data_IF_775363217660
#
_entry.id   IF_775363217660
#
_cell.length_a   1.000
_cell.length_b   1.000
_cell.length_c   1.000
_cell.angle_alpha   90.00
_cell.angle_beta   90.00
_cell.angle_gamma   90.00
#
_symmetry.space_group_name_H-M   'P 1'
#
loop_
_entity.id
_entity.type
_entity.pdbx_description
1 polymer ?
#
# COMPACT_ATOMS: atom_id res chain seq x y z
N UNK A 1 -3.34 3.17 37.42
CA UNK A 1 -4.07 3.03 35.89
C UNK A 1 -5.05 2.91 35.86
N UNK A 2 -6.18 3.87 35.76
CA UNK A 2 -8.00 3.37 35.54
C UNK A 2 -7.64 2.75 34.17
N UNK A 3 -8.88 2.16 34.39
CA UNK A 3 -9.72 1.34 33.02
C UNK A 3 -9.76 3.16 31.75
N UNK A 4 -10.50 3.66 32.32
CA UNK A 4 -10.10 4.97 31.14
C UNK A 4 -9.05 5.68 30.56
N UNK A 5 -7.61 5.60 31.56
CA UNK A 5 -6.66 5.88 30.83
C UNK A 5 -5.89 5.18 29.97
N UNK A 6 -5.92 4.14 30.26
CA UNK A 6 -5.43 2.54 29.41
C UNK A 6 -6.49 2.96 27.92
N UNK A 7 -7.77 2.68 27.88
CA UNK A 7 -8.11 3.55 26.88
C UNK A 7 -8.00 4.62 25.77
N UNK A 8 -7.87 5.58 26.81
CA UNK A 8 -7.70 6.60 25.79
C UNK A 8 -6.09 7.00 25.31
N UNK A 9 -5.29 6.34 26.00
CA UNK A 9 -3.76 6.08 25.59
C UNK A 9 -3.85 4.75 24.59
N UNK A 10 -4.60 3.97 24.48
CA UNK A 10 -4.69 3.27 23.45
C UNK A 10 -5.28 3.86 21.84
N UNK A 11 -6.52 4.56 22.58
CA UNK A 11 -7.21 5.39 21.30
C UNK A 11 -6.36 6.41 20.42
N UNK A 12 -5.38 7.57 21.76
CA UNK A 12 -4.42 8.30 20.95
C UNK A 12 -3.34 7.41 20.07
N UNK A 13 -3.07 6.75 20.81
CA UNK A 13 -1.71 5.82 20.05
C UNK A 13 -2.35 5.80 18.59
N UNK A 14 -3.28 4.65 18.49
CA UNK A 14 -3.89 4.47 17.61
C UNK A 14 -4.42 5.58 16.33
N UNK A 15 -4.84 6.58 16.97
CA UNK A 15 -4.85 7.82 16.02
C UNK A 15 -3.42 8.59 15.42
N UNK A 16 -2.26 8.11 15.94
CA UNK A 16 -1.23 8.57 16.00
C UNK A 16 -0.46 8.09 14.69
N UNK A 17 -1.16 7.02 14.83
CA UNK A 17 -0.72 5.74 13.75
C UNK A 17 -1.57 6.15 12.69
N UNK A 18 -2.51 6.41 12.46
CA UNK A 18 -3.70 7.12 11.46
C UNK A 18 -2.72 7.88 10.76
N UNK A 19 -2.83 8.85 11.44
CA UNK A 19 -2.16 10.19 11.36
C UNK A 19 -0.65 10.27 10.23
N UNK A 20 0.50 9.18 11.02
CA UNK A 20 1.07 9.03 10.01
C UNK A 20 1.17 7.93 9.22
N UNK A 21 0.23 7.41 8.92
CA UNK A 21 0.04 6.50 7.45
C UNK A 21 -1.00 7.24 6.57
N UNK A 22 -1.70 8.33 6.68
CA UNK A 22 -2.38 9.71 6.16
C UNK A 22 -1.33 10.47 5.45
N UNK A 23 -0.27 10.98 6.06
CA UNK A 23 0.51 11.54 6.10
C UNK A 23 1.64 11.44 5.19
N UNK A 24 2.12 10.03 5.56
CA UNK A 24 2.56 9.08 4.20
C UNK A 24 1.93 9.28 2.87
N UNK A 25 1.39 9.05 2.65
CA UNK A 25 -0.02 9.02 1.90
C UNK A 25 0.07 9.71 0.83
N UNK A 26 -0.19 11.35 1.21
CA UNK A 26 0.05 12.78 1.09
C UNK A 26 1.35 12.90 0.64
N UNK A 27 2.39 12.20 1.38
CA UNK A 27 3.58 12.99 1.02
C UNK A 27 4.08 12.09 -0.34
N UNK A 28 4.03 10.61 -0.66
CA UNK A 28 3.88 10.49 -1.74
C UNK A 28 2.97 10.25 -2.94
N UNK A 29 2.01 11.19 -2.56
CA UNK A 29 0.58 11.41 -4.10
C UNK A 29 1.26 11.24 -5.23
N UNK A 30 2.70 12.04 -5.39
CA UNK A 30 3.10 12.52 -7.23
C UNK A 30 4.28 11.50 -7.12
N UNK A 31 3.96 10.04 -6.08
CA UNK A 31 5.30 9.19 -6.29
C UNK A 31 4.51 8.38 -7.84
N UNK A 32 5.30 7.70 -8.15
CA UNK A 32 4.81 6.92 -9.62
C UNK A 32 4.21 5.42 -9.31
N UNK A 33 3.63 5.08 -9.41
CA UNK A 33 3.13 3.80 -9.49
C UNK A 33 3.21 3.23 -7.31
N UNK A 34 2.36 4.24 -6.51
CA UNK A 34 2.53 3.74 -5.28
C UNK A 34 1.02 3.90 -5.09
N UNK A 35 1.15 2.64 -3.78
CA UNK A 35 -0.53 2.02 -3.54
C UNK A 35 -0.75 2.87 -2.14
N UNK A 36 -1.72 3.54 -1.89
CA UNK A 36 -2.02 3.99 -0.71
C UNK A 36 -2.66 3.24 0.43
N UNK A 37 -1.61 3.36 1.81
CA UNK A 37 -1.63 2.67 2.92
C UNK A 37 -2.96 2.64 3.13
N UNK A 38 -3.35 1.50 3.91
CA UNK A 38 -4.63 1.97 5.19
C UNK A 38 -4.24 1.12 6.56
N UNK A 39 -4.75 1.16 7.36
CA UNK A 39 -4.43 1.09 9.02
C UNK A 39 -5.82 0.73 9.27
N UNK A 40 -5.73 -1.07 9.67
CA UNK A 40 -6.93 -1.49 10.18
C UNK A 40 -6.74 -1.87 11.79
N UNK A 41 -8.21 -1.38 12.64
CA UNK A 41 -7.86 -1.16 14.15
C UNK A 41 -8.97 -2.62 14.14
N UNK A 42 -8.79 -3.28 15.37
CA UNK A 42 -9.52 -4.01 15.63
C UNK A 42 -9.83 -3.67 17.58
N UNK A 43 -10.71 -3.91 18.12
CA UNK A 43 -11.26 -3.55 19.39
C UNK A 43 -10.35 -4.82 20.22
N UNK A 44 -9.99 -4.35 21.34
CA UNK A 44 -9.25 -5.29 22.75
C UNK A 44 -10.47 -6.23 23.18
N UNK A 45 -10.04 -7.51 23.91
CA UNK A 45 -10.57 -7.99 24.64
C UNK A 45 -11.69 -7.52 25.51
N UNK A 46 -12.69 -7.85 26.03
CA UNK A 46 -13.56 -7.60 26.89
C UNK A 46 -13.25 -7.77 28.49
N UNK A 47 -13.26 -6.69 29.37
CA UNK A 47 -13.73 -7.86 30.91
C UNK A 47 -15.06 -7.67 31.33
N UNK A 48 -15.47 -9.10 31.33
CA UNK A 48 -16.68 -9.18 31.60
C UNK A 48 -16.80 -9.36 33.54
N UNK A 49 -17.15 -8.04 33.89
CA UNK A 49 -17.43 -8.17 35.10
C UNK A 49 -19.05 -8.59 36.32
N UNK A 50 -19.91 -8.86 35.33
CA UNK A 50 -20.95 -9.86 35.43
C UNK A 50 -21.40 -10.70 34.17
N UNK A 51 -21.27 -11.85 33.86
CA UNK A 51 -21.89 -13.09 33.09
C UNK A 51 -23.23 -12.63 32.76
N UNK A 52 -23.53 -12.29 31.79
CA UNK A 52 -25.49 -12.78 31.71
C UNK A 52 -25.95 -13.93 32.26
N UNK A 53 -26.48 -13.94 32.90
CA UNK A 53 -27.39 -15.10 33.15
C UNK A 53 -26.40 -15.73 34.82
N UNK A 54 -26.29 -15.22 35.41
CA UNK A 54 -25.60 -15.50 36.63
C UNK A 54 -27.00 -15.33 37.62
N UNK A 55 -27.70 -16.21 38.45
CA UNK A 55 -28.20 -16.32 39.80
C UNK A 55 -27.73 -15.30 40.91
N UNK A 56 -28.66 -14.14 41.28
CA UNK A 56 -28.70 -13.47 41.99
C UNK A 56 -28.90 -14.35 43.46
N UNK A 57 -27.71 -13.97 44.12
CA UNK A 57 -28.21 -14.49 45.49
C UNK A 57 -28.79 -14.05 46.67
N UNK A 58 -29.37 -12.73 46.25
CA UNK A 58 -30.19 -12.45 47.66
C UNK A 58 -32.12 -12.17 46.92
N UNK A 59 -31.97 -12.96 45.66
CA UNK A 59 -33.57 -12.97 45.26
C UNK A 59 -34.13 -13.97 44.15
N UNK A 60 -33.01 -15.04 43.83
CA UNK A 60 -33.11 -16.31 42.96
C UNK A 60 -33.57 -15.93 41.54
N UNK A 61 -33.68 -14.43 40.97
CA UNK A 61 -33.55 -14.42 39.53
C UNK A 61 -32.72 -14.13 38.54
N UNK A 62 -32.44 -14.09 37.87
CA UNK A 62 -31.73 -14.80 36.97
C UNK A 62 -31.71 -13.04 36.01
N UNK A 63 -30.35 -12.61 36.61
CA UNK A 63 -29.75 -11.02 36.03
C UNK A 63 -29.34 -11.11 34.22
N UNK A 64 -30.46 -10.34 33.78
CA UNK A 64 -30.81 -10.40 32.74
C UNK A 64 -29.67 -9.21 31.74
N UNK A 65 -28.97 -8.66 32.53
CA UNK A 65 -28.10 -8.12 31.72
C UNK A 65 -26.35 -8.27 31.81
N UNK A 66 -25.58 -8.63 31.05
CA UNK A 66 -23.92 -8.58 31.88
C UNK A 66 -23.36 -7.43 31.96
N UNK A 67 -22.20 -6.92 32.66
CA UNK A 67 -21.65 -5.74 32.62
C UNK A 67 -20.27 -6.02 31.91
N UNK A 68 -20.56 -5.65 30.75
CA UNK A 68 -19.13 -5.62 29.74
C UNK A 68 -18.44 -4.71 29.29
N UNK A 69 -16.78 -4.01 29.77
CA UNK A 69 -16.33 -2.81 29.50
C UNK A 69 -14.82 -3.53 28.23
N UNK A 70 -15.11 -2.87 27.00
CA UNK A 70 -13.94 -2.86 26.10
C UNK A 70 -12.86 -2.70 26.58
N UNK A 71 -11.33 -2.80 26.45
CA UNK A 71 -10.20 -2.50 26.88
C UNK A 71 -9.54 -1.85 25.84
N UNK A 72 -9.69 -1.34 24.68
CA UNK A 72 -9.58 -0.10 24.35
C UNK A 72 -9.64 -0.70 22.83
N UNK A 73 -8.52 -0.03 21.82
CA UNK A 73 -7.81 -0.44 20.57
C UNK A 73 -6.78 -0.77 20.21
N UNK A 74 -6.43 -1.74 19.10
CA UNK A 74 -5.25 -2.03 18.67
C UNK A 74 -4.78 -1.64 17.04
N UNK A 75 -3.83 -1.24 16.72
CA UNK A 75 -3.69 -2.06 15.04
C UNK A 75 -3.51 -3.34 15.08
N UNK A 76 -4.52 -3.61 14.31
CA UNK A 76 -4.25 -5.32 13.66
C UNK A 76 -3.29 -5.84 11.87
N UNK A 77 -3.56 -4.32 11.35
CA UNK A 77 -2.69 -4.63 10.13
C UNK A 77 -2.38 -3.39 9.41
N UNK A 78 -1.53 -3.45 8.12
CA UNK A 78 -1.12 -2.43 7.64
C UNK A 78 -1.73 -3.25 6.22
N UNK A 79 -2.83 -2.41 4.99
CA UNK A 79 -2.52 -2.93 4.04
C UNK A 79 -2.24 -2.25 2.99
N UNK A 80 -1.67 -2.37 1.75
CA UNK A 80 -2.11 -1.61 0.57
C UNK A 80 -3.12 -1.90 -0.59
N UNK A 81 -4.01 -0.84 -0.56
CA UNK A 81 -5.26 -0.54 -1.52
C UNK A 81 -4.54 -0.58 -2.87
N UNK A 82 -4.67 -1.81 -4.24
CA UNK A 82 -3.49 -1.98 -4.86
C UNK A 82 -4.96 -1.59 -5.99
N UNK A 83 -5.77 -0.46 -5.82
CA UNK A 83 -6.88 -0.18 -7.53
C UNK A 83 -5.64 1.03 -7.86
N UNK A 84 -5.73 0.45 -9.57
CA UNK A 84 -5.43 1.34 -10.44
C UNK A 84 -5.45 2.92 -10.43
N UNK A 85 -4.13 4.28 -10.34
CA UNK A 85 -4.19 5.29 -10.30
C UNK A 85 -5.26 6.03 -11.32
N UNK A 86 -4.74 7.00 -11.32
CA UNK A 86 -4.41 7.96 -12.72
C UNK A 86 -3.30 7.69 -13.83
N UNK A 87 -3.41 7.93 -14.83
CA UNK A 87 -2.59 7.41 -15.66
C UNK A 87 -2.56 8.78 -16.90
N UNK A 88 -1.13 9.38 -16.27
CA UNK A 88 -0.64 10.74 -16.86
C UNK A 88 0.31 10.22 -18.26
N UNK A 89 0.05 11.05 -19.37
CA UNK A 89 1.09 10.81 -20.33
C UNK A 89 2.43 11.49 -20.08
N UNK A 90 3.00 11.66 -20.23
CA UNK A 90 4.79 12.23 -20.24
C UNK A 90 5.64 12.37 -21.69
N UNK A 91 5.22 11.66 -22.33
CA UNK A 91 5.22 11.25 -23.93
C UNK A 91 6.60 11.08 -24.32
N UNK A 92 6.96 10.49 -23.01
CA UNK A 92 8.66 9.92 -22.88
C UNK A 92 8.69 7.96 -23.43
N UNK A 93 9.46 7.79 -24.25
CA UNK A 93 9.28 6.46 -25.03
C UNK A 93 9.72 5.52 -24.18
N UNK A 94 10.07 5.57 -23.04
CA UNK A 94 10.61 4.83 -22.13
C UNK A 94 10.08 4.46 -21.10
N UNK A 95 8.83 5.44 -20.93
CA UNK A 95 7.94 5.53 -19.78
C UNK A 95 6.84 4.89 -20.10
N UNK A 96 6.45 3.26 -19.53
CA UNK A 96 5.35 2.45 -19.13
C UNK A 96 4.33 2.40 -17.98
N UNK A 97 3.29 2.34 -18.63
CA UNK A 97 2.06 2.55 -17.74
C UNK A 97 1.39 0.85 -17.63
N UNK A 98 0.92 0.50 -17.24
CA UNK A 98 0.07 -0.93 -16.64
C UNK A 98 -1.19 -0.67 -16.92
N UNK A 99 -2.07 -0.67 -17.71
CA UNK A 99 -3.87 -0.41 -17.88
C UNK A 99 -4.30 -1.96 -17.40
N UNK A 100 -5.05 -2.33 -15.97
CA UNK A 100 -5.31 -3.33 -15.52
C UNK A 100 -4.51 -3.88 -14.30
N UNK A 101 -4.22 -5.44 -14.62
CA UNK A 101 -3.76 -5.77 -13.45
C UNK A 101 -2.05 -6.03 -14.19
N UNK A 102 -1.02 -6.83 -13.12
CA UNK A 102 0.13 -6.70 -13.62
C UNK A 102 1.18 -6.17 -12.78
N UNK A 103 2.38 -6.53 -12.56
CA UNK A 103 3.61 -5.74 -12.09
C UNK A 103 4.33 -6.15 -13.00
N UNK A 104 5.70 -5.54 -13.29
CA UNK A 104 6.90 -5.41 -13.91
C UNK A 104 7.59 -6.22 -13.11
N UNK A 105 8.82 -7.15 -13.54
CA UNK A 105 9.44 -8.14 -13.02
C UNK A 105 10.80 -7.30 -13.09
N UNK A 106 11.54 -6.91 -12.51
CA UNK A 106 13.13 -6.72 -12.17
C UNK A 106 14.20 -7.16 -11.50
N UNK A 107 15.53 -7.42 -11.65
CA UNK A 107 16.05 -8.40 -10.65
C UNK A 107 17.05 -7.23 -10.48
N UNK A 108 17.19 -7.67 -8.93
CA UNK A 108 17.42 -7.28 -7.45
C UNK A 108 18.82 -7.62 -7.95
N UNK A 109 20.04 -6.69 -7.17
CA UNK A 109 21.41 -7.32 -7.58
C UNK A 109 21.37 -8.35 -6.75
N UNK A 110 20.70 -8.58 -5.52
CA UNK A 110 20.87 -9.81 -4.95
C UNK A 110 20.39 -11.11 -6.16
N UNK A 111 20.14 -10.87 -7.04
CA UNK A 111 18.93 -12.26 -7.95
C UNK A 111 18.09 -12.49 -7.57
N UNK A 112 17.81 -11.72 -6.80
CA UNK A 112 16.02 -11.99 -6.34
C UNK A 112 15.25 -11.14 -7.53
N UNK A 113 13.98 -11.83 -7.77
CA UNK A 113 13.18 -11.21 -8.44
C UNK A 113 12.02 -10.09 -7.59
N UNK A 114 12.08 -8.83 -8.28
CA UNK A 114 11.51 -7.92 -7.23
C UNK A 114 10.34 -7.36 -7.95
N UNK A 115 9.30 -6.55 -8.06
CA UNK A 115 8.22 -6.57 -8.49
C UNK A 115 7.90 -4.53 -8.56
N UNK A 116 7.36 -4.24 -9.79
CA UNK A 116 7.39 -2.55 -9.55
C UNK A 116 6.30 -2.82 -10.11
N UNK A 117 5.54 -1.43 -9.67
CA UNK A 117 4.25 -0.76 -10.54
C UNK A 117 4.98 0.57 -11.16
N UNK A 118 6.27 1.19 -11.07
CA UNK A 118 6.49 1.84 -11.43
C UNK A 118 6.76 1.99 -13.17
N UNK A 119 6.26 2.84 -13.57
CA UNK A 119 7.00 2.60 -15.23
C UNK A 119 8.16 3.55 -15.64
N UNK A 120 8.74 4.37 -14.60
CA UNK A 120 9.81 4.78 -15.04
C UNK A 120 11.20 4.39 -15.43
N UNK A 121 11.20 4.17 -16.87
CA UNK A 121 12.58 2.83 -17.13
C UNK A 121 13.62 3.35 -17.92
N UNK A 122 14.62 4.04 -17.89
CA UNK A 122 15.91 4.35 -18.53
C UNK A 122 16.61 3.05 -19.33
N UNK A 123 17.92 3.82 -20.07
CA UNK A 123 18.89 2.69 -20.55
C UNK A 123 19.96 2.62 -19.92
N UNK A 124 20.81 2.24 -19.42
CA UNK A 124 22.01 1.85 -19.40
C UNK A 124 23.03 1.67 -19.96
N UNK A 125 24.11 1.82 -20.13
CA UNK A 125 25.43 2.13 -20.52
C UNK A 125 25.74 0.50 -21.61
N UNK A 126 24.93 -0.50 -21.15
CA UNK A 126 24.80 -1.83 -21.93
C UNK A 126 23.73 -2.06 -23.10
N UNK A 127 22.56 -0.61 -22.63
CA UNK A 127 21.22 -0.75 -23.77
C UNK A 127 20.49 -1.66 -22.87
N UNK A 128 20.63 -2.28 -21.44
CA UNK A 128 19.66 -2.89 -20.98
C UNK A 128 18.55 -1.39 -20.41
N UNK A 129 17.17 -2.22 -20.60
CA UNK A 129 15.75 -1.13 -19.64
C UNK A 129 16.23 -1.71 -18.51
N UNK A 130 16.77 -0.52 -17.81
CA UNK A 130 16.79 -0.25 -15.74
C UNK A 130 15.57 0.78 -15.66
N UNK A 131 15.69 0.42 -14.35
CA UNK A 131 14.64 1.33 -13.19
C UNK A 131 15.81 2.50 -12.74
N UNK A 132 14.69 3.48 -12.72
CA UNK A 132 15.75 4.97 -12.17
C UNK A 132 16.70 4.58 -10.91
N UNK A 133 17.07 3.33 -10.02
CA UNK A 133 17.45 2.30 -8.93
C UNK A 133 18.97 1.64 -9.93
N UNK A 134 18.66 1.87 -11.36
CA UNK A 134 19.67 0.66 -12.49
C UNK A 134 19.20 -0.76 -11.93
N UNK A 135 18.06 -1.04 -11.25
CA UNK A 135 17.59 -2.69 -11.68
C UNK A 135 17.26 -2.64 -13.00
N UNK A 136 18.08 -4.11 -13.68
CA UNK A 136 17.00 -4.81 -15.18
C UNK A 136 15.89 -4.95 -14.95
N UNK A 137 14.65 -5.24 -16.02
CA UNK A 137 13.23 -4.68 -16.20
C UNK A 137 13.73 -6.94 -16.32
N UNK A 138 13.21 -7.77 -15.91
CA UNK A 138 12.57 -9.12 -16.68
C UNK A 138 11.61 -9.16 -17.64
N UNK A 139 11.95 -10.43 -18.67
CA UNK A 139 13.22 -10.46 -19.13
C UNK A 139 14.64 -9.57 -19.34
N UNK A 140 15.24 -10.01 -19.20
CA UNK A 140 16.56 -8.56 -19.50
C UNK A 140 16.57 -8.06 -21.77
N UNK A 141 15.75 -6.85 -21.42
CA UNK A 141 15.87 -6.37 -22.89
C UNK A 141 17.13 -5.36 -22.94
N UNK A 142 18.13 -5.95 -24.14
CA UNK A 142 19.14 -5.01 -24.38
C UNK A 142 18.56 -4.10 -25.95
N UNK A 143 18.28 -2.84 -25.71
CA UNK A 143 18.37 -1.73 -26.73
C UNK A 143 19.56 -1.79 -27.06
N UNK A 144 20.16 -1.69 -28.38
CA UNK A 144 21.14 -1.79 -29.10
C UNK A 144 21.23 0.17 -29.08
N UNK A 145 22.70 0.74 -29.30
CA UNK A 145 22.69 2.22 -29.29
C UNK A 145 22.48 2.67 -30.42
N UNK A 146 22.17 1.91 -31.45
CA UNK A 146 22.19 2.05 -32.76
C UNK A 146 20.68 2.65 -33.21
N UNK A 147 19.73 1.96 -32.39
CA UNK A 147 18.29 2.28 -32.44
C UNK A 147 18.25 3.74 -32.44
N UNK A 148 17.24 3.98 -33.80
CA UNK A 148 16.71 5.75 -34.08
C UNK A 148 15.57 5.52 -33.31
N UNK A 149 14.24 5.22 -33.12
CA UNK A 149 13.24 4.46 -32.18
C UNK A 149 12.52 3.27 -31.86
N UNK A 150 12.22 3.39 -30.69
CA UNK A 150 11.76 2.34 -29.66
C UNK A 150 10.38 2.43 -29.71
N UNK A 151 9.42 1.81 -30.63
CA UNK A 151 8.30 1.38 -30.28
C UNK A 151 7.68 0.13 -29.17
N UNK A 152 7.01 0.76 -28.40
CA UNK A 152 6.46 -0.88 -27.58
C UNK A 152 4.97 -1.01 -27.67
N UNK A 153 4.62 -2.05 -27.96
CA UNK A 153 3.21 -2.38 -28.29
C UNK A 153 2.33 -2.54 -26.83
N UNK A 154 1.26 -3.05 -27.07
CA UNK A 154 0.39 -3.25 -25.83
C UNK A 154 0.95 -4.65 -25.13
N UNK A 155 0.89 -5.29 -26.20
CA UNK A 155 1.35 -6.67 -25.93
C UNK A 155 2.51 -6.75 -24.75
N UNK A 156 3.45 -5.87 -24.95
CA UNK A 156 4.32 -5.76 -24.13
C UNK A 156 5.83 -5.96 -25.13
N UNK A 157 5.72 -6.31 -26.22
CA UNK A 157 6.57 -6.53 -27.40
C UNK A 157 7.54 -5.53 -27.99
N UNK A 158 8.37 -5.43 -27.52
CA UNK A 158 9.23 -4.33 -27.53
C UNK A 158 10.44 -3.98 -29.65
N UNK A 159 9.52 -3.34 -30.40
CA UNK A 159 10.35 -3.33 -31.52
C UNK A 159 11.17 -1.95 -31.58
N UNK A 160 12.61 -2.11 -32.41
CA UNK A 160 13.57 -1.45 -32.71
C UNK A 160 13.42 -0.45 -34.11
N UNK A 161 13.50 0.14 -34.72
CA UNK A 161 14.19 0.47 -35.67
C UNK A 161 15.43 1.01 -35.84
N UNK A 162 16.34 0.37 -37.18
CA UNK A 162 17.87 0.32 -36.68
C UNK A 162 17.91 1.52 -38.23
N UNK A 163 18.93 2.30 -38.30
CA UNK A 163 19.59 2.71 -39.13
C UNK A 163 19.36 2.20 -41.09
N UNK A 164 19.65 1.29 -40.66
CA UNK A 164 20.38 0.52 -42.02
C UNK A 164 19.19 -0.45 -42.58
N UNK A 165 18.00 -0.82 -41.65
CA UNK A 165 17.18 -1.67 -42.16
C UNK A 165 15.35 -1.19 -41.52
N UNK A 166 14.74 -0.72 -42.39
CA UNK A 166 13.06 -0.14 -42.45
C UNK A 166 12.12 -0.82 -41.75
N UNK A 167 12.60 -2.42 -41.33
CA UNK A 167 11.53 -3.08 -40.90
C UNK A 167 12.03 -2.64 -39.28
N UNK A 168 10.88 -2.86 -38.76
CA UNK A 168 10.46 -2.90 -37.13
C UNK A 168 11.18 -4.56 -36.52
N UNK A 169 12.10 -4.76 -35.86
CA UNK A 169 12.80 -5.61 -35.57
C UNK A 169 12.28 -6.04 -33.86
N UNK A 170 11.75 -7.09 -33.63
CA UNK A 170 11.49 -7.45 -32.11
C UNK A 170 13.00 -7.84 -31.31
N UNK A 171 12.49 -6.86 -30.29
CA UNK A 171 14.29 -7.16 -29.11
C UNK A 171 13.78 -7.89 -28.58
N UNK A 172 12.54 -7.80 -27.76
CA UNK A 172 11.91 -8.52 -26.98
C UNK A 172 10.66 -8.58 -26.36
N UNK A 173 9.80 -8.92 -25.18
CA UNK A 173 8.86 -8.55 -25.20
C UNK A 173 9.03 -8.88 -23.49
N UNK A 174 8.15 -7.81 -23.17
CA UNK A 174 8.40 -7.22 -21.48
C UNK A 174 6.78 -8.24 -21.22
N UNK A 175 6.77 -9.07 -19.74
CA UNK A 175 5.95 -10.01 -19.53
C UNK A 175 5.49 -9.27 -18.27
N UNK A 176 4.60 -9.44 -17.77
CA UNK A 176 3.71 -8.97 -16.64
C UNK A 176 3.22 -10.00 -15.58
N UNK A 177 3.89 -9.69 -14.34
CA UNK A 177 3.51 -10.68 -12.90
C UNK A 177 2.46 -10.78 -12.14
N UNK A 178 1.17 -11.27 -12.07
CA UNK A 178 0.44 -11.24 -11.26
C UNK A 178 0.48 -12.37 -10.27
N UNK A 179 0.01 -11.76 -9.03
CA UNK A 179 -0.32 -12.16 -7.83
C UNK A 179 -1.79 -12.42 -7.44
N UNK A 180 -1.58 -13.81 -6.79
CA UNK A 180 -3.64 -14.23 -6.52
C UNK A 180 -4.05 -13.31 -5.30
N UNK A 181 -2.88 -13.23 -4.30
CA UNK A 181 -3.06 -11.97 -3.37
C UNK A 181 -2.02 -10.88 -3.14
N UNK A 182 -2.11 -9.84 -3.60
CA UNK A 182 -1.45 -8.78 -3.82
C UNK A 182 -1.21 -8.00 -2.30
N UNK A 183 -2.15 -8.24 -1.41
CA UNK A 183 -1.91 -7.46 -0.15
C UNK A 183 -0.95 -8.27 0.67
N UNK A 184 0.02 -9.54 0.50
CA UNK A 184 0.82 -10.45 0.30
C UNK A 184 1.88 -9.79 0.64
N UNK A 185 2.10 -8.71 -0.55
CA UNK A 185 3.24 -8.21 -0.91
C UNK A 185 4.04 -7.44 -0.19
N UNK A 186 5.58 -7.83 0.68
CA UNK A 186 6.19 -7.07 1.39
C UNK A 186 7.00 -5.86 0.20
N UNK A 187 6.69 -4.76 1.16
CA UNK A 187 7.17 -3.17 0.43
C UNK A 187 8.46 -3.20 1.04
N UNK A 188 9.72 -3.51 0.10
CA UNK A 188 11.78 -3.27 0.15
C UNK A 188 11.95 -1.79 -0.14
N UNK A 189 10.60 -0.55 -0.42
CA UNK A 189 10.71 0.93 -0.66
C UNK A 189 10.82 0.73 -1.92
N UNK A 190 11.58 2.01 -2.37
CA UNK A 190 11.53 2.46 -3.89
C UNK A 190 10.35 1.72 -4.87
N UNK A 191 9.24 1.83 -3.94
CA UNK A 191 8.08 1.16 -5.19
C UNK A 191 8.51 -0.22 -5.68
N UNK A 192 9.15 -1.10 -4.77
CA UNK A 192 9.25 -2.36 -5.04
C UNK A 192 8.83 -2.82 -4.14
N UNK A 193 8.23 -4.30 -4.69
CA UNK A 193 7.42 -5.35 -3.69
C UNK A 193 8.62 -6.41 -3.98
N UNK A 194 8.63 -7.65 -3.05
CA UNK A 194 8.99 -9.05 -2.95
C UNK A 194 7.65 -10.38 -2.88
N UNK A 195 7.89 -11.16 -3.27
CA UNK A 195 7.05 -11.91 -2.69
C UNK A 195 6.51 -12.58 -1.68
N UNK A 196 5.96 -12.99 -0.64
CA UNK A 196 6.45 -13.71 0.38
C UNK A 196 4.90 -14.53 0.74
N UNK A 197 5.52 -15.55 1.06
CA UNK A 197 4.45 -16.74 1.76
C UNK A 197 2.79 -16.40 1.31
N UNK A 198 2.23 -15.32 2.10
CA UNK A 198 0.97 -14.90 1.33
C UNK A 198 0.48 -14.24 0.47
N UNK A 199 1.34 -13.83 0.01
CA UNK A 199 1.37 -13.41 -1.78
C UNK A 199 0.66 -14.71 -3.35
N UNK A 200 1.52 -15.48 -2.51
CA UNK A 200 0.76 -17.26 -3.25
C UNK A 200 2.39 -16.76 -4.50
N UNK A 201 2.03 -18.11 -5.35
CA UNK A 201 3.23 -17.74 -6.13
C UNK A 201 3.12 -16.40 -7.31
N UNK A 202 4.42 -16.12 -7.79
CA UNK A 202 4.13 -15.21 -8.90
C UNK A 202 3.39 -15.73 -10.13
N UNK A 203 2.41 -15.61 -11.34
CA UNK A 203 2.06 -15.80 -12.07
C UNK A 203 2.83 -14.58 -13.39
N UNK A 204 3.41 -15.53 -14.18
CA UNK A 204 3.66 -14.57 -15.08
C UNK A 204 3.17 -14.99 -16.80
N UNK A 205 2.77 -14.11 -16.87
CA UNK A 205 1.86 -13.95 -18.83
C UNK A 205 2.54 -12.85 -19.41
N UNK A 206 2.03 -12.77 -20.42
CA UNK A 206 2.09 -11.19 -21.74
C UNK A 206 1.23 -10.63 -21.65
N UNK A 207 1.46 -9.00 -21.35
CA UNK A 207 0.33 -8.52 -21.58
C UNK A 207 -0.93 -8.77 -22.78
N UNK A 208 -2.49 -8.25 -22.44
CA UNK A 208 -3.51 -8.11 -23.11
C UNK A 208 -4.24 -9.90 -22.87
N UNK A 209 -3.62 -10.70 -22.01
CA UNK A 209 -3.85 -11.91 -21.51
C UNK A 209 -5.06 -11.25 -20.44
N UNK A 210 -6.63 -12.63 -20.67
CA UNK A 210 -7.51 -12.19 -19.35
C UNK A 210 -7.51 -11.94 -18.06
N UNK A 211 -6.22 -12.25 -17.96
CA UNK A 211 -5.41 -12.13 -16.24
C UNK A 211 -4.94 -10.41 -16.16
N UNK A 212 -4.10 -9.93 -17.24
CA UNK A 212 -2.93 -9.25 -17.50
C UNK A 212 -3.49 -7.91 -17.95
N UNK A 213 -2.96 -6.66 -17.96
CA UNK A 213 -3.22 -5.78 -18.31
C UNK A 213 -2.95 -5.36 -19.56
N UNK A 214 -2.98 -4.22 -20.18
CA UNK A 214 -2.19 -3.92 -21.67
C UNK A 214 -1.53 -2.76 -21.02
N UNK A 215 0.14 -2.79 -21.93
CA UNK A 215 0.89 -2.09 -21.72
C UNK A 215 0.94 -0.44 -22.28
N UNK A 216 1.25 -0.04 -22.16
CA UNK A 216 0.94 1.81 -22.89
C UNK A 216 1.94 2.81 -22.17
N UNK A 217 2.61 2.94 -23.60
CA UNK A 217 3.82 3.70 -23.87
C UNK A 217 3.76 5.01 -23.67
N UNK A 218 4.72 5.90 -22.94
CA UNK A 218 4.38 7.44 -23.01
C UNK A 218 4.04 7.72 -21.76
N UNK A 219 3.56 6.30 -20.79
CA UNK A 219 2.84 7.44 -19.95
C UNK A 219 3.25 7.10 -18.45
N UNK A 220 2.78 7.39 -17.47
CA UNK A 220 3.14 6.44 -16.06
C UNK A 220 1.82 6.39 -15.00
N UNK A 221 1.88 5.97 -14.57
CA UNK A 221 0.51 5.65 -13.28
C UNK A 221 1.50 6.50 -12.05
N UNK A 222 0.14 7.57 -11.57
CA UNK A 222 0.52 7.88 -10.96
C UNK A 222 0.03 7.46 -9.40
N UNK A 223 -0.07 8.16 -7.85
CA UNK A 223 -0.82 7.27 -7.27
C UNK A 223 -2.12 7.36 -6.78
N UNK A 224 -2.88 6.48 -6.50
CA UNK A 224 -4.43 6.13 -5.93
C UNK A 224 -4.78 7.08 -5.00
N UNK A 225 -3.83 8.08 -4.37
CA UNK A 225 -3.84 8.63 -3.26
C UNK A 225 -5.31 10.05 -4.05
N UNK A 226 -6.03 9.84 -3.39
CA UNK A 226 -6.70 11.09 -3.31
C UNK A 226 -6.24 12.09 -2.50
N UNK A 227 -6.00 13.25 -2.41
CA UNK A 227 -5.07 14.44 -1.51
C UNK A 227 -6.54 15.16 -0.72
N UNK A 228 -7.79 15.20 -1.35
CA UNK A 228 -9.02 15.71 -0.83
C UNK A 228 -9.43 14.74 0.60
N UNK A 229 -9.83 13.42 0.03
CA UNK A 229 -10.21 12.59 0.66
C UNK A 229 -8.74 12.29 1.73
N UNK A 230 -7.76 12.13 1.59
CA UNK A 230 -7.06 11.98 2.43
C UNK A 230 -6.76 13.60 3.66
N UNK A 231 -6.33 14.44 3.34
CA UNK A 231 -6.49 15.65 3.85
C UNK A 231 -7.79 15.78 5.19
N UNK A 232 -9.08 15.19 4.16
CA UNK A 232 -10.13 15.41 5.48
C UNK A 232 -9.88 14.28 6.78
N UNK A 233 -9.08 12.92 6.26
CA UNK A 233 -9.59 12.16 6.79
C UNK A 233 -8.32 12.52 7.92
N UNK A 234 -7.06 12.91 7.67
CA UNK A 234 -6.30 13.69 8.22
C UNK A 234 -6.99 14.62 9.48
N UNK A 235 -7.60 16.15 8.91
CA UNK A 235 -8.28 16.24 9.95
C UNK A 235 -8.98 15.60 11.07
N UNK A 236 -9.80 14.64 10.65
CA UNK A 236 -10.47 13.96 11.08
C UNK A 236 -9.88 12.96 12.62
N UNK A 237 -8.78 12.35 12.34
CA UNK A 237 -7.84 11.62 12.84
C UNK A 237 -7.14 12.59 14.00
N UNK A 238 -6.94 13.64 13.68
CA UNK A 238 -6.43 14.98 14.48
C UNK A 238 -7.28 15.42 15.52
N UNK A 239 -8.47 15.75 14.85
CA UNK A 239 -9.41 15.63 16.20
C UNK A 239 -9.90 15.05 16.94
N UNK A 240 -9.85 13.83 16.28
CA UNK A 240 -10.24 12.66 17.31
C UNK A 240 -8.81 12.16 18.12
N UNK A 241 -7.82 12.48 17.55
CA UNK A 241 -6.61 12.73 19.08
C UNK A 241 -6.41 13.48 19.72
N UNK A 242 -6.73 14.77 19.30
CA UNK A 242 -7.59 15.63 20.77
C UNK A 242 -8.31 15.35 21.61
N UNK A 243 -9.30 15.00 21.29
CA UNK A 243 -10.48 14.19 21.84
C UNK A 243 -9.87 13.35 22.75
N UNK A 244 -9.19 12.44 22.54
CA UNK A 244 -8.55 11.47 23.30
C UNK A 244 -7.51 11.78 24.27
N UNK A 245 -6.56 13.11 23.88
CA UNK A 245 -6.21 14.09 24.93
C UNK A 245 -7.25 14.67 25.72
N UNK A 246 -8.15 15.02 25.45
CA UNK A 246 -9.05 15.58 26.38
C UNK A 246 -9.75 14.30 27.45
N UNK A 247 -10.01 13.53 27.12
CA UNK A 247 -10.32 12.30 27.85
C UNK A 247 -9.58 12.40 29.18
N UNK A 248 -8.24 12.32 28.73
CA UNK A 248 -6.82 11.77 29.81
C UNK A 248 -6.69 12.96 30.89
N UNK A 249 -6.56 13.97 30.27
CA UNK A 249 -6.87 15.57 30.94
C UNK A 249 -7.93 15.30 32.16
N UNK A 250 -9.35 15.01 31.58
CA UNK A 250 -10.68 15.05 32.66
C UNK A 250 -10.42 13.33 33.39
N UNK A 251 -9.59 13.15 32.94
CA UNK A 251 -9.80 11.17 34.58
C UNK A 251 -8.76 11.80 35.06
N UNK A 252 -7.65 12.96 34.70
CA UNK A 252 -6.44 13.07 35.68
C UNK A 252 -7.31 14.08 36.31
N UNK A 253 -8.08 15.22 36.31
CA UNK A 253 -8.53 16.10 37.00
C UNK A 253 -9.56 15.13 37.67
N UNK A 254 -10.15 14.39 37.25
CA UNK A 254 -11.41 13.34 38.40
C UNK A 254 -10.64 12.97 39.31
N UNK A 255 -9.37 12.12 39.38
CA UNK A 255 -8.17 11.77 39.93
C UNK A 255 -7.71 12.74 40.97
N UNK A 256 -7.10 13.67 40.75
CA UNK A 256 -6.80 15.05 41.40
C UNK A 256 -7.77 15.19 42.31
N UNK A 257 -8.56 15.53 42.22
CA UNK A 257 -10.00 16.04 43.05
C UNK A 257 -10.60 14.86 43.88
N UNK A 258 -11.01 13.52 43.33
CA UNK A 258 -10.55 12.64 44.38
C UNK A 258 -9.38 12.68 45.55
N UNK A 259 -8.40 12.42 45.30
CA UNK A 259 -7.25 12.64 46.29
C UNK A 259 -7.15 13.70 47.19
N UNK A 260 -7.60 15.13 46.50
CA UNK A 260 -8.03 16.33 47.55
C UNK A 260 -8.71 16.33 48.84
N UNK A 261 -10.16 15.29 48.54
CA UNK A 261 -10.89 14.43 49.08
C UNK A 261 -10.42 14.02 50.66
N UNK A 262 -9.12 13.28 50.39
CA UNK A 262 -8.80 12.57 51.47
C UNK A 262 -7.94 13.48 52.41
#
# INVERSE_FOLDING_TARGET
>A
MSLSLNIGASGMLAQQMNVNAISNNIANMNTTGFKRQRIEFADLMYQNIQRPGHVSAESGNTTPTGLQFGLGVRAAATYRIHEQGSLNTTNNVLDLAISGGGFFEVELPSGDSGYTRSGSFQLNENGELVTTQGYPIAPGITIPSDAISIDIAEDGEVFIRQPNNPNLQSVGQITLVEFPNRGGLEATGNNLFLETQASGAPVTGTAQTEQFGSIMQGFLENSNVDSVSEITSLITAQRAYEMNSKIITTSDEMMSTTAQLR
#
